data_IF_141878676650
#
_entry.id   IF_141878676650
#
_cell.length_a   1.000
_cell.length_b   1.000
_cell.length_c   1.000
_cell.angle_alpha   90.00
_cell.angle_beta   90.00
_cell.angle_gamma   90.00
#
_symmetry.space_group_name_H-M   'P 1'
#
loop_
_entity.id
_entity.type
_entity.pdbx_description
1 polymer ?
#
# COMPACT_ATOMS: atom_id res chain seq x y z
N UNK A 1 -11.26 -7.36 29.30
CA UNK A 1 -10.50 -6.66 28.39
C UNK A 1 -10.40 -5.52 28.98
N UNK A 2 -8.68 -4.55 28.74
CA UNK A 2 -8.70 -3.08 29.04
C UNK A 2 -8.83 -2.51 28.74
N UNK A 3 -9.52 -1.26 28.74
CA UNK A 3 -9.99 -0.38 27.78
C UNK A 3 -8.55 0.40 27.40
N UNK A 4 -8.81 0.68 26.32
CA UNK A 4 -7.43 1.23 25.77
C UNK A 4 -7.05 2.90 26.31
N UNK A 5 -5.38 2.50 26.41
CA UNK A 5 -5.30 4.24 26.76
C UNK A 5 -5.18 5.39 26.17
N UNK A 6 -5.70 6.41 26.70
CA UNK A 6 -5.96 7.48 25.81
C UNK A 6 -6.17 8.21 26.07
N UNK A 7 -6.41 10.01 25.70
CA UNK A 7 -7.38 11.09 25.35
C UNK A 7 -8.47 10.42 24.78
N UNK A 8 -9.65 10.75 25.76
CA UNK A 8 -11.07 10.41 24.96
C UNK A 8 -11.96 11.29 24.87
N UNK A 9 -12.06 11.88 23.59
CA UNK A 9 -13.08 12.57 23.34
C UNK A 9 -14.46 12.27 22.38
N UNK A 10 -15.46 12.87 22.82
CA UNK A 10 -17.09 12.63 22.18
C UNK A 10 -17.21 14.06 21.36
N UNK A 11 -16.94 13.80 19.44
CA UNK A 11 -17.13 14.81 18.42
C UNK A 11 -18.39 14.94 18.05
N UNK A 12 -19.59 15.59 18.58
CA UNK A 12 -21.00 15.87 17.79
C UNK A 12 -21.19 15.99 16.47
N UNK A 13 -21.68 15.90 15.69
CA UNK A 13 -21.98 16.47 13.98
C UNK A 13 -22.12 18.31 14.15
N UNK A 14 -21.38 18.98 13.38
CA UNK A 14 -21.20 20.16 13.42
C UNK A 14 -21.13 21.00 14.54
N UNK A 15 -20.27 20.41 15.15
CA UNK A 15 -19.35 20.55 16.38
C UNK A 15 -17.92 20.84 16.11
N UNK A 16 -17.21 21.66 16.75
CA UNK A 16 -15.73 21.80 16.93
C UNK A 16 -14.79 20.29 16.67
N UNK A 17 -14.07 20.59 15.45
CA UNK A 17 -13.45 19.52 15.32
C UNK A 17 -13.96 18.22 14.84
N UNK A 18 -15.29 18.18 14.38
CA UNK A 18 -16.08 16.73 13.55
C UNK A 18 -15.74 17.12 12.48
N UNK A 19 -14.76 15.75 11.32
CA UNK A 19 -14.76 15.81 10.34
C UNK A 19 -15.26 16.30 9.16
N UNK A 20 -15.66 17.16 8.20
CA UNK A 20 -16.34 17.76 7.54
C UNK A 20 -16.59 16.33 6.48
N UNK A 21 -15.62 16.09 6.12
CA UNK A 21 -15.57 14.86 5.16
C UNK A 21 -16.81 13.55 5.22
N UNK A 22 -17.07 13.69 6.37
CA UNK A 22 -17.76 12.51 7.28
C UNK A 22 -19.76 13.14 7.37
N UNK A 23 -19.41 14.55 6.99
CA UNK A 23 -21.13 15.30 6.88
C UNK A 23 -21.56 14.71 5.29
N UNK A 24 -20.77 14.61 4.62
CA UNK A 24 -21.33 14.12 3.53
C UNK A 24 -21.56 12.53 2.77
N UNK A 25 -21.10 11.78 3.69
CA UNK A 25 -21.82 10.53 3.76
C UNK A 25 -23.04 9.94 3.73
N UNK A 26 -23.12 9.03 3.47
CA UNK A 26 -24.91 8.49 3.38
C UNK A 26 -25.15 7.81 5.07
N UNK A 27 -26.13 8.64 5.88
CA UNK A 27 -25.72 8.62 7.00
C UNK A 27 -25.01 9.36 7.72
N UNK A 28 -24.52 10.45 7.82
CA UNK A 28 -23.54 10.68 8.30
C UNK A 28 -23.87 10.43 10.23
N UNK A 29 -22.76 10.13 11.34
CA UNK A 29 -22.79 9.83 12.55
C UNK A 29 -23.41 11.12 13.22
N UNK A 30 -24.51 10.77 14.23
CA UNK A 30 -24.53 12.17 15.09
C UNK A 30 -23.38 12.50 15.73
N UNK A 31 -22.48 11.44 16.21
CA UNK A 31 -21.40 11.71 17.11
C UNK A 31 -20.27 10.48 16.82
N UNK A 32 -19.37 10.99 17.35
CA UNK A 32 -18.03 10.32 17.15
C UNK A 32 -17.32 9.66 18.47
N UNK A 33 -16.84 8.88 18.88
CA UNK A 33 -16.47 8.61 19.98
C UNK A 33 -14.48 7.99 19.69
N UNK A 34 -13.80 9.05 19.94
CA UNK A 34 -12.70 9.23 19.72
C UNK A 34 -11.46 8.50 21.15
N UNK A 35 -10.89 7.32 20.68
CA UNK A 35 -9.33 7.57 21.54
C UNK A 35 -8.60 7.74 21.04
N UNK A 36 -7.53 8.89 21.40
CA UNK A 36 -6.44 8.55 20.73
C UNK A 36 -6.68 10.65 20.36
N UNK A 37 -5.65 10.92 19.12
CA UNK A 37 -6.03 12.46 18.99
C UNK A 37 -6.94 12.89 17.95
N UNK A 38 -7.70 13.57 18.63
CA UNK A 38 -8.98 13.74 17.50
C UNK A 38 -8.39 14.56 16.17
N UNK A 39 -7.38 15.00 15.96
CA UNK A 39 -6.67 16.03 14.95
C UNK A 39 -6.35 15.05 13.77
N UNK A 40 -6.03 13.57 13.78
CA UNK A 40 -5.75 13.02 13.42
C UNK A 40 -7.00 12.16 12.17
N UNK A 41 -8.31 12.53 12.69
CA UNK A 41 -8.99 12.37 11.92
C UNK A 41 -9.40 13.74 10.64
N UNK A 42 -8.01 13.54 10.06
CA UNK A 42 -7.90 14.33 8.24
C UNK A 42 -8.37 13.54 7.56
N UNK A 43 -9.14 13.87 6.06
CA UNK A 43 -9.05 13.08 5.29
C UNK A 43 -7.58 12.61 4.35
N UNK A 44 -7.83 11.64 4.71
CA UNK A 44 -6.77 10.49 4.67
C UNK A 44 -6.73 9.36 2.65
N UNK A 45 -6.33 8.34 2.97
CA UNK A 45 -6.58 7.24 2.22
C UNK A 45 -6.49 5.81 3.04
N UNK A 46 -8.01 5.27 2.01
CA UNK A 46 -8.04 4.36 3.00
C UNK A 46 -7.88 3.21 2.48
N UNK A 47 -6.99 2.06 3.10
CA UNK A 47 -6.72 0.93 2.53
C UNK A 47 -6.87 0.08 3.29
N UNK A 48 -8.01 -1.11 2.42
CA UNK A 48 -8.56 -2.08 2.85
C UNK A 48 -8.71 -3.41 2.00
N UNK A 49 -9.20 -4.75 2.52
CA UNK A 49 -8.92 -5.87 2.23
C UNK A 49 -9.35 -6.67 2.85
N UNK A 50 -9.16 -7.89 2.00
CA UNK A 50 -9.21 -9.21 2.81
C UNK A 50 -8.88 -9.46 4.09
N UNK A 51 -9.44 -9.58 4.82
CA UNK A 51 -9.54 -10.53 6.14
C UNK A 51 -8.23 -11.42 6.31
N UNK A 52 -8.79 -12.32 5.12
CA UNK A 52 -7.78 -13.55 5.11
C UNK A 52 -6.82 -13.22 4.24
N UNK A 53 -6.02 -11.92 4.24
CA UNK A 53 -5.24 -11.31 3.18
C UNK A 53 -4.17 -12.71 2.96
N UNK A 54 -3.92 -13.50 1.43
CA UNK A 54 -2.34 -13.45 0.63
C UNK A 54 -1.27 -12.90 1.61
N UNK A 55 -0.34 -13.80 1.16
CA UNK A 55 1.39 -13.10 1.25
C UNK A 55 1.63 -11.68 0.81
N UNK A 56 0.56 -11.93 -0.82
CA UNK A 56 0.80 -10.65 -1.59
C UNK A 56 -0.01 -9.84 -1.24
N UNK A 57 -1.29 -10.12 -0.53
CA UNK A 57 -2.28 -8.81 -0.25
C UNK A 57 -1.62 -7.84 0.93
N UNK A 58 -1.14 -9.02 2.18
CA UNK A 58 -0.21 -8.18 3.06
C UNK A 58 0.77 -7.69 2.89
N UNK A 59 1.43 -8.27 1.70
CA UNK A 59 2.90 -7.16 1.03
C UNK A 59 2.34 -5.79 0.49
N UNK A 60 1.50 -5.97 -0.37
CA UNK A 60 1.03 -4.84 -1.15
C UNK A 60 0.10 -3.67 0.33
N UNK A 61 -0.86 -4.22 1.11
CA UNK A 61 -1.31 -3.37 2.09
C UNK A 61 -0.04 -2.56 2.84
N UNK A 62 0.64 -3.56 3.36
CA UNK A 62 2.02 -2.56 4.00
C UNK A 62 2.95 -1.65 3.31
N UNK A 63 2.96 -1.98 1.54
CA UNK A 63 3.38 -1.56 0.68
C UNK A 63 3.13 0.09 0.48
N UNK A 64 1.90 0.14 0.07
CA UNK A 64 1.02 1.13 -0.02
C UNK A 64 0.86 2.15 1.06
N UNK A 65 0.74 1.61 2.34
CA UNK A 65 0.41 2.47 3.37
C UNK A 65 1.65 3.05 3.87
N UNK A 66 2.89 2.31 3.99
CA UNK A 66 4.71 2.82 4.00
C UNK A 66 4.09 4.05 3.36
N UNK A 67 4.34 3.80 1.75
CA UNK A 67 4.21 4.88 1.07
C UNK A 67 3.46 6.41 0.89
N UNK A 68 1.94 6.63 1.52
CA UNK A 68 1.11 7.08 1.60
C UNK A 68 1.43 7.94 3.39
N UNK A 69 1.72 6.99 4.48
CA UNK A 69 2.64 7.35 5.52
C UNK A 69 4.05 8.37 5.78
N UNK A 70 4.79 7.75 5.12
CA UNK A 70 5.96 8.70 4.24
C UNK A 70 5.80 10.40 3.67
N UNK A 71 4.31 9.94 2.84
CA UNK A 71 3.92 11.67 2.31
C UNK A 71 3.57 12.09 3.43
N UNK A 72 3.13 11.68 4.36
CA UNK A 72 2.31 12.68 5.60
C UNK A 72 0.94 12.03 5.81
N UNK A 73 0.34 11.80 4.64
CA UNK A 73 -0.93 11.09 4.73
C UNK A 73 -1.43 10.02 5.31
N UNK A 74 -2.66 10.20 6.33
CA UNK A 74 -2.81 9.34 7.22
C UNK A 74 -3.42 8.46 6.24
N UNK A 75 -3.42 6.85 6.83
CA UNK A 75 -3.95 5.90 6.43
C UNK A 75 -5.47 5.66 7.14
N UNK A 76 -6.23 5.42 6.75
CA UNK A 76 -7.66 5.34 7.56
C UNK A 76 -8.11 3.71 7.22
N UNK A 77 -8.57 2.93 7.87
CA UNK A 77 -8.74 1.70 7.81
C UNK A 77 -9.72 1.10 8.86
N UNK A 78 -10.19 -0.12 8.83
CA UNK A 78 -11.07 -0.79 9.56
C UNK A 78 -10.81 -1.74 11.11
N UNK A 79 -9.37 -1.79 10.83
CA UNK A 79 -8.74 -2.73 11.69
C UNK A 79 -9.00 -4.14 11.89
N UNK A 80 -9.59 -4.33 10.89
CA UNK A 80 -9.77 -5.86 10.47
C UNK A 80 -8.13 -6.65 10.47
N UNK A 81 -8.55 -8.02 10.74
CA UNK A 81 -7.52 -9.04 10.44
C UNK A 81 -7.37 -8.57 8.56
N UNK A 82 -5.86 -9.23 8.37
CA UNK A 82 -4.89 -9.40 6.70
C UNK A 82 -4.67 -7.73 6.90
N UNK A 83 -5.48 -7.07 5.95
CA UNK A 83 -4.47 -5.51 4.92
C UNK A 83 -5.00 -4.68 5.58
N UNK A 84 -6.32 -4.93 6.47
CA UNK A 84 -6.38 -3.49 7.39
C UNK A 84 -5.23 -3.66 8.31
N UNK A 85 -5.26 -4.81 9.57
CA UNK A 85 -4.10 -4.96 10.22
C UNK A 85 -2.62 -4.46 9.61
N UNK A 86 -2.18 -4.74 8.30
CA UNK A 86 -0.97 -4.67 8.35
C UNK A 86 -0.91 -3.41 7.12
N UNK A 87 -1.59 -2.73 7.08
CA UNK A 87 -1.65 -1.49 6.55
C UNK A 87 -1.58 -0.32 7.81
N UNK A 88 -2.29 -0.73 8.38
CA UNK A 88 -2.01 0.06 10.52
C UNK A 88 -0.63 0.03 10.66
N UNK A 89 0.14 -1.26 10.34
CA UNK A 89 1.31 -1.59 11.43
C UNK A 89 2.50 -0.63 10.17
N UNK A 90 1.89 -0.89 8.92
CA UNK A 90 3.03 -0.78 7.73
C UNK A 90 3.07 1.39 8.24
N UNK A 91 2.08 1.45 8.18
CA UNK A 91 1.89 3.39 8.51
C UNK A 91 2.95 3.83 9.86
N UNK A 92 2.07 2.91 11.22
CA UNK A 92 2.86 3.34 11.99
C UNK A 92 4.56 2.96 12.21
N UNK A 93 4.77 2.15 11.38
CA UNK A 93 6.54 1.25 11.29
C UNK A 93 6.95 2.73 10.72
N UNK A 94 6.28 3.45 9.55
CA UNK A 94 7.09 4.58 9.00
C UNK A 94 6.87 5.95 10.21
N UNK A 95 6.05 5.81 10.97
CA UNK A 95 5.86 7.04 12.21
C UNK A 95 4.61 8.12 11.29
N UNK A 96 3.74 7.55 10.44
CA UNK A 96 3.07 8.21 10.04
C UNK A 96 1.89 7.76 10.82
N UNK A 97 0.58 8.69 10.49
CA UNK A 97 -0.66 8.64 11.45
C UNK A 97 -1.93 7.86 10.88
N UNK A 98 -2.03 7.12 11.93
CA UNK A 98 -3.34 5.92 11.01
C UNK A 98 -4.66 6.29 11.77
N UNK A 99 -6.20 6.21 11.11
CA UNK A 99 -7.52 5.76 12.23
C UNK A 99 -7.60 4.82 11.93
N UNK A 100 -8.49 3.99 13.09
CA UNK A 100 -8.86 2.59 12.54
C UNK A 100 -10.62 3.13 13.12
N UNK A 101 -11.81 3.22 12.35
CA UNK A 101 -12.87 2.96 12.57
C UNK A 101 -13.60 1.59 13.14
N UNK A 102 -14.29 1.49 14.15
CA UNK A 102 -14.76 0.36 14.81
C UNK A 102 -16.00 0.15 14.36
N UNK A 103 -16.46 -1.10 14.48
CA UNK A 103 -17.91 -1.52 14.72
C UNK A 103 -18.36 -1.99 15.69
N UNK A 104 -17.66 -1.59 16.47
CA UNK A 104 -18.51 -1.75 18.08
C UNK A 104 -17.81 -0.60 19.11
N UNK A 105 -18.48 -0.31 19.94
CA UNK A 105 -17.66 1.05 21.19
C UNK A 105 -16.40 0.63 21.25
N UNK A 106 -15.87 1.47 21.11
CA UNK A 106 -13.93 1.51 21.54
C UNK A 106 -13.34 1.35 23.23
N UNK A 107 -14.43 0.40 23.87
CA UNK A 107 -14.19 -0.39 24.68
C UNK A 107 -14.15 -1.79 24.76
N UNK A 108 -14.88 -1.81 23.70
CA UNK A 108 -15.30 -3.59 22.74
C UNK A 108 -14.62 -3.93 21.70
N UNK A 109 -13.22 -3.96 21.85
CA UNK A 109 -11.83 -4.26 20.36
C UNK A 109 -12.14 -5.47 19.78
N UNK A 110 -12.47 -5.06 18.88
CA UNK A 110 -12.67 -6.33 17.91
C UNK A 110 -11.74 -6.06 16.33
N UNK A 111 -11.56 -6.92 16.00
CA UNK A 111 -10.64 -8.64 16.57
C UNK A 111 -9.83 -8.35 17.89
N UNK A 112 -10.52 -8.97 18.69
CA UNK A 112 -9.67 -8.64 19.97
C UNK A 112 -8.30 -8.75 20.29
N UNK A 113 -7.86 -9.88 19.50
CA UNK A 113 -6.33 -9.70 19.04
C UNK A 113 -5.34 -8.97 18.45
N UNK A 114 -6.39 -7.39 18.46
CA UNK A 114 -5.29 -6.13 17.60
C UNK A 114 -5.43 -5.14 18.69
N UNK A 115 -5.90 -5.84 20.07
CA UNK A 115 -5.89 -4.62 21.25
C UNK A 115 -4.51 -4.15 21.29
N UNK A 116 -3.28 -4.85 21.05
CA UNK A 116 -2.06 -4.32 21.00
C UNK A 116 -1.28 -3.26 19.75
N UNK A 117 -2.05 -3.83 18.63
CA UNK A 117 -2.24 -2.81 17.35
C UNK A 117 -3.04 -1.61 17.93
N UNK A 118 -4.58 -1.45 18.16
CA UNK A 118 -5.02 -0.23 18.32
C UNK A 118 -4.59 0.56 19.41
N UNK A 119 -3.81 0.20 20.57
CA UNK A 119 -2.88 0.92 21.60
C UNK A 119 -1.85 1.78 20.40
N UNK A 120 -1.38 0.62 19.85
CA UNK A 120 -0.11 1.66 18.76
C UNK A 120 -0.59 2.72 18.16
N UNK A 121 -1.48 2.25 17.58
CA UNK A 121 -2.11 3.70 16.86
C UNK A 121 -2.43 4.99 17.98
N UNK A 122 -2.87 4.73 19.01
CA UNK A 122 -3.43 5.72 20.07
C UNK A 122 -2.05 6.42 20.23
N UNK A 123 -0.87 5.08 20.40
CA UNK A 123 0.25 5.94 20.97
C UNK A 123 0.82 6.27 19.85
N UNK A 124 1.07 6.14 18.54
CA UNK A 124 1.42 7.12 17.90
C UNK A 124 0.87 8.55 17.32
N UNK A 125 0.05 8.67 18.02
CA UNK A 125 -0.69 9.98 17.87
C UNK A 125 -1.89 9.78 16.32
N UNK A 126 -2.63 8.56 16.48
CA UNK A 126 -3.62 8.29 15.61
C UNK A 126 -4.45 8.01 16.67
N UNK A 127 -6.06 7.80 15.97
CA UNK A 127 -7.07 7.75 16.37
C UNK A 127 -7.97 6.48 16.64
N UNK A 128 -8.13 5.89 17.32
CA UNK A 128 -9.42 4.62 17.02
C UNK A 128 -10.84 5.30 17.46
N UNK A 129 -11.67 4.88 16.41
CA UNK A 129 -12.89 5.84 16.47
C UNK A 129 -14.43 5.29 16.05
N UNK A 130 -15.41 5.47 16.89
CA UNK A 130 -16.52 4.47 16.39
C UNK A 130 -17.35 5.33 16.93
N UNK A 131 -18.47 5.31 15.67
CA UNK A 131 -19.98 5.62 16.07
C UNK A 131 -20.89 5.24 17.16
N UNK A 132 -20.37 4.52 18.35
CA UNK A 132 -21.23 3.51 18.59
C UNK A 132 -20.56 3.75 20.53
N UNK A 133 -21.45 4.15 21.06
CA UNK A 133 -21.28 4.19 22.76
C UNK A 133 -19.98 3.15 22.89
N UNK A 134 -19.28 3.88 24.35
CA UNK A 134 -17.94 3.05 24.34
C UNK A 134 -18.13 1.67 24.70
N UNK A 135 -19.10 1.30 25.61
CA UNK A 135 -19.00 -0.49 25.75
C UNK A 135 -20.06 -0.89 24.41
N UNK A 136 -20.53 -0.57 23.52
CA UNK A 136 -21.67 -1.09 22.70
C UNK A 136 -21.08 -2.35 21.43
N UNK A 137 -21.51 -3.46 21.92
CA UNK A 137 -20.94 -4.74 21.48
C UNK A 137 -20.66 -4.56 19.96
N UNK A 138 -19.83 -5.38 19.06
CA UNK A 138 -19.94 -5.48 18.07
C UNK A 138 -20.56 -6.55 17.30
N UNK A 139 -21.41 -6.08 16.50
CA UNK A 139 -22.61 -6.74 15.55
C UNK A 139 -21.96 -7.05 14.22
N UNK A 140 -22.32 -8.19 13.72
CA UNK A 140 -21.58 -8.36 11.90
C UNK A 140 -22.48 -6.99 10.95
N UNK A 141 -23.45 -6.58 10.97
CA UNK A 141 -24.25 -5.46 9.98
C UNK A 141 -23.18 -4.04 10.39
N UNK A 142 -22.96 -3.79 11.89
CA UNK A 142 -22.39 -2.96 12.10
C UNK A 142 -20.96 -2.65 11.17
N UNK A 143 -20.46 -3.47 10.92
CA UNK A 143 -18.85 -3.23 10.33
C UNK A 143 -19.12 -2.85 8.70
N UNK A 144 -20.22 -3.39 8.26
CA UNK A 144 -20.49 -2.80 7.13
C UNK A 144 -21.37 -1.57 6.92
N UNK A 145 -22.09 -0.84 7.63
CA UNK A 145 -22.28 0.23 8.36
C UNK A 145 -21.33 1.02 8.18
N UNK A 146 -20.37 0.77 9.09
CA UNK A 146 -18.97 1.59 9.45
C UNK A 146 -18.05 1.78 8.29
N UNK A 147 -18.22 0.64 7.19
CA UNK A 147 -17.62 1.03 5.82
C UNK A 147 -17.67 2.43 5.49
N UNK A 148 -18.92 3.08 5.44
CA UNK A 148 -19.07 4.48 4.93
C UNK A 148 -18.32 5.32 5.70
N UNK A 149 -17.79 5.56 6.94
CA UNK A 149 -17.08 6.37 7.65
C UNK A 149 -15.80 6.10 7.31
N UNK A 150 -14.89 4.95 6.95
CA UNK A 150 -13.44 5.03 6.24
C UNK A 150 -13.97 5.14 5.07
N UNK A 151 -14.57 5.07 3.95
CA UNK A 151 -14.71 5.61 2.83
C UNK A 151 -14.99 7.14 2.81
N UNK A 152 -16.03 7.51 3.56
CA UNK A 152 -15.96 9.09 3.65
C UNK A 152 -14.80 9.50 4.14
N UNK A 153 -13.94 9.67 5.18
CA UNK A 153 -12.83 10.11 5.87
C UNK A 153 -11.78 9.90 4.69
N UNK A 154 -11.87 9.57 3.84
CA UNK A 154 -10.57 9.42 2.39
C UNK A 154 -11.14 9.92 1.14
N UNK A 155 -9.89 10.69 0.69
CA UNK A 155 -10.16 11.27 -0.74
C UNK A 155 -10.12 9.86 -1.66
N UNK A 156 -9.50 8.78 -1.36
CA UNK A 156 -9.92 7.79 -2.09
C UNK A 156 -9.79 6.23 -1.09
N UNK A 157 -10.52 5.51 -1.52
CA UNK A 157 -10.06 4.16 -1.13
C UNK A 157 -9.27 3.18 -2.27
N UNK A 158 -7.91 2.45 -1.44
CA UNK A 158 -7.20 1.49 -1.82
C UNK A 158 -7.82 0.25 -1.40
N UNK A 159 -8.34 -0.52 -2.45
CA UNK A 159 -8.77 -2.20 -2.08
C UNK A 159 -7.37 -2.98 -2.75
N UNK A 160 -6.85 -3.71 -1.64
CA UNK A 160 -5.73 -4.35 -2.16
C UNK A 160 -5.97 -5.85 -2.33
N UNK A 161 -6.62 -6.72 -2.16
CA UNK A 161 -6.73 -7.72 -2.09
C UNK A 161 -8.68 -8.04 -2.13
N UNK A 162 -9.62 -8.23 -3.01
CA UNK A 162 -10.31 -8.81 -2.72
C UNK A 162 -11.29 -10.33 -3.42
N UNK A 163 -11.45 -11.13 -2.97
CA UNK A 163 -12.39 -12.60 -3.62
C UNK A 163 -13.98 -11.76 -3.65
N UNK A 164 -14.29 -12.94 -4.03
CA UNK A 164 -15.98 -13.14 -4.65
C UNK A 164 -16.64 -14.26 -3.89
N UNK A 165 -17.81 -13.85 -3.08
CA UNK A 165 -17.82 -12.51 -2.42
C UNK A 165 -16.85 -11.69 -1.83
N UNK A 166 -17.36 -10.59 -1.28
CA UNK A 166 -16.35 -10.21 -0.42
C UNK A 166 -17.31 -8.84 0.47
N UNK A 167 -16.75 -8.41 1.69
CA UNK A 167 -17.18 -7.64 2.61
C UNK A 167 -16.64 -6.19 2.07
N UNK A 168 -15.44 -6.38 0.95
CA UNK A 168 -14.86 -5.22 0.70
C UNK A 168 -15.15 -4.39 -0.26
N UNK A 169 -15.78 -5.00 -0.80
CA UNK A 169 -17.07 -4.44 -2.03
C UNK A 169 -17.60 -3.00 -1.49
N UNK A 170 -18.51 -3.46 -0.27
CA UNK A 170 -18.84 -2.88 0.74
C UNK A 170 -18.46 -1.22 0.65
N UNK A 171 -17.21 -1.11 1.28
CA UNK A 171 -16.56 -0.40 1.14
C UNK A 171 -15.75 0.81 -0.39
N UNK A 172 -15.82 -0.15 -1.61
CA UNK A 172 -15.58 0.55 -2.59
C UNK A 172 -16.84 1.16 -2.88
N UNK A 173 -18.08 0.54 -2.92
CA UNK A 173 -19.29 1.41 -3.01
C UNK A 173 -19.83 2.40 -2.21
N UNK A 174 -19.51 2.31 -1.02
CA UNK A 174 -19.67 3.23 -0.01
C UNK A 174 -18.40 4.73 -0.50
N UNK A 175 -17.55 4.04 -1.08
CA UNK A 175 -16.57 5.17 -1.29
C UNK A 175 -17.07 6.01 -2.53
N UNK A 176 -17.61 5.17 -3.73
CA UNK A 176 -18.27 5.88 -5.12
C UNK A 176 -19.38 6.70 -4.81
N UNK A 177 -20.56 6.09 -3.47
CA UNK A 177 -21.72 7.18 -3.23
C UNK A 177 -21.41 8.04 -2.62
N UNK A 178 -19.81 8.02 -1.87
CA UNK A 178 -19.58 9.50 -0.80
C UNK A 178 -18.71 10.36 -2.60
N UNK A 179 -18.33 9.92 -3.52
CA UNK A 179 -17.88 10.24 -4.66
C UNK A 179 -16.39 10.86 -4.68
N UNK A 180 -15.92 9.93 -4.43
CA UNK A 180 -14.56 9.19 -3.69
C UNK A 180 -13.64 8.02 -4.87
N UNK A 181 -12.54 8.47 -5.31
CA UNK A 181 -11.75 7.67 -5.73
C UNK A 181 -11.63 6.18 -5.67
N UNK A 182 -12.13 5.19 -6.03
CA UNK A 182 -11.59 3.76 -5.68
C UNK A 182 -10.10 3.11 -6.95
N UNK A 183 -9.18 3.05 -5.90
CA UNK A 183 -8.02 2.32 -6.45
C UNK A 183 -8.40 1.34 -6.30
N UNK A 184 -7.31 0.17 -7.23
CA UNK A 184 -7.90 -1.32 -7.42
C UNK A 184 -5.91 -1.73 -7.57
N UNK A 185 -5.79 -2.65 -6.38
CA UNK A 185 -4.15 -3.53 -6.81
C UNK A 185 -5.00 -4.43 -7.37
N UNK A 186 -3.98 -4.96 -9.03
CA UNK A 186 -4.52 -5.91 -9.69
C UNK A 186 -3.76 -7.32 -8.87
N UNK A 187 -4.76 -8.59 -8.86
CA UNK A 187 -3.77 -9.70 -9.07
C UNK A 187 -4.03 -10.69 -10.38
N UNK A 188 -3.43 -12.23 -9.81
CA UNK A 188 -4.06 -12.85 -11.04
C UNK A 188 -5.17 -13.15 -11.51
N UNK A 189 -5.30 -13.50 -12.29
CA UNK A 189 -6.69 -14.10 -12.84
C UNK A 189 -7.06 -15.02 -12.68
N UNK A 190 -6.12 -16.47 -12.44
CA UNK A 190 -6.36 -17.57 -11.72
C UNK A 190 -6.84 -17.90 -10.31
N UNK A 191 -6.55 -16.07 -9.72
CA UNK A 191 -6.83 -16.72 -7.92
C UNK A 191 -7.24 -16.05 -7.26
N UNK A 192 -8.32 -16.73 -6.70
CA UNK A 192 -9.74 -16.69 -6.42
C UNK A 192 -9.75 -15.13 -5.22
N UNK A 193 -8.80 -15.35 -5.08
CA UNK A 193 -8.59 -13.65 -3.63
C UNK A 193 -8.69 -12.45 -4.65
N UNK A 194 -8.28 -12.56 -5.76
CA UNK A 194 -8.07 -11.69 -7.05
C UNK A 194 -9.18 -11.01 -7.95
N UNK A 195 -10.60 -12.22 -7.78
CA UNK A 195 -11.47 -12.12 -8.65
C UNK A 195 -12.07 -10.67 -8.76
N UNK A 196 -12.56 -10.62 -7.51
CA UNK A 196 -13.18 -8.89 -6.81
C UNK A 196 -12.37 -7.80 -7.21
N UNK A 197 -11.12 -7.81 -7.00
CA UNK A 197 -9.98 -6.88 -7.30
C UNK A 197 -10.24 -6.79 -8.91
N UNK A 198 -9.86 -7.77 -9.24
CA UNK A 198 -9.72 -7.68 -10.89
C UNK A 198 -11.55 -6.99 -11.50
N UNK A 199 -12.71 -7.54 -10.78
CA UNK A 199 -14.18 -7.23 -10.99
C UNK A 199 -13.71 -5.73 -10.56
N UNK A 200 -13.86 -4.90 -9.78
CA UNK A 200 -13.69 -3.59 -9.46
C UNK A 200 -12.74 -3.07 -10.67
N UNK A 201 -11.36 -3.28 -11.12
CA UNK A 201 -10.76 -2.82 -12.52
C UNK A 201 -11.86 -2.69 -13.53
N UNK A 202 -12.03 -3.94 -13.59
CA UNK A 202 -13.13 -3.80 -14.87
C UNK A 202 -14.79 -2.96 -15.00
N UNK A 203 -14.92 -3.04 -13.80
CA UNK A 203 -15.95 -1.83 -13.41
C UNK A 203 -15.50 -0.50 -13.62
N UNK A 204 -13.85 -0.09 -14.09
CA UNK A 204 -13.48 1.43 -13.84
C UNK A 204 -13.26 1.69 -12.62
N UNK A 205 -12.64 1.03 -11.82
CA UNK A 205 -11.67 1.05 -10.66
C UNK A 205 -10.17 1.92 -11.45
N UNK A 206 -9.65 2.51 -10.69
CA UNK A 206 -8.19 2.86 -11.34
C UNK A 206 -7.24 1.87 -10.23
N UNK A 207 -6.46 1.26 -11.33
CA UNK A 207 -5.55 0.00 -11.00
C UNK A 207 -3.97 0.80 -10.61
N UNK A 208 -3.80 0.63 -9.55
CA UNK A 208 -2.65 0.67 -9.27
C UNK A 208 -1.51 -0.97 -9.17
N UNK A 209 -0.55 -0.27 -10.22
CA UNK A 209 0.21 -1.76 -10.82
C UNK A 209 1.81 -1.61 -9.93
N UNK A 210 2.28 -0.41 -9.25
CA UNK A 210 3.35 -0.20 -8.80
C UNK A 210 3.26 1.46 -7.83
N UNK A 211 4.34 1.27 -7.31
CA UNK A 211 4.50 2.50 -6.68
C UNK A 211 4.18 3.91 -7.39
N UNK A 212 4.62 3.94 -8.85
CA UNK A 212 4.51 5.07 -9.33
C UNK A 212 3.33 5.23 -9.51
N UNK A 213 2.04 4.53 -9.93
CA UNK A 213 1.01 4.90 -9.92
C UNK A 213 0.21 4.80 -8.81
N UNK A 214 0.80 4.42 -7.73
CA UNK A 214 -0.01 4.91 -6.66
C UNK A 214 0.60 6.52 -5.99
N UNK A 215 2.17 6.89 -6.12
CA UNK A 215 2.29 7.84 -5.91
C UNK A 215 1.70 8.84 -6.73
N UNK A 216 1.47 9.08 -8.15
CA UNK A 216 0.62 9.33 -9.08
C UNK A 216 -0.81 9.98 -8.65
N UNK A 217 -1.29 8.77 -8.55
CA UNK A 217 -2.73 9.16 -7.60
C UNK A 217 -2.72 10.25 -6.13
N UNK A 218 -1.64 9.80 -5.44
CA UNK A 218 -1.54 10.40 -4.33
C UNK A 218 -0.99 12.07 -4.46
N UNK A 219 -0.16 12.12 -5.46
CA UNK A 219 -0.48 13.27 -5.93
C UNK A 219 -1.12 14.64 -6.43
N UNK A 220 -1.98 13.34 -7.18
CA UNK A 220 -3.31 13.99 -7.94
C UNK A 220 -4.21 14.40 -6.69
N UNK A 221 -4.06 13.87 -5.78
CA UNK A 221 -5.40 13.59 -4.83
C UNK A 221 -5.27 14.66 -3.46
N UNK A 222 -4.14 14.50 -3.14
CA UNK A 222 -3.22 15.46 -2.08
C UNK A 222 -2.34 16.49 -2.26
N UNK A 223 -1.90 17.20 -3.89
CA UNK A 223 -1.46 17.81 -3.80
C UNK A 223 0.28 17.83 -3.53
N UNK A 224 0.79 16.41 -2.95
CA UNK A 224 2.13 16.15 -2.40
C UNK A 224 2.90 16.17 -3.59
N UNK A 225 4.02 16.68 -3.51
CA UNK A 225 5.10 16.91 -4.54
C UNK A 225 5.54 15.26 -4.47
N UNK A 226 5.82 14.49 -5.55
CA UNK A 226 6.39 13.48 -5.78
C UNK A 226 7.54 13.60 -4.67
N UNK A 227 8.20 13.03 -4.13
CA UNK A 227 9.41 12.69 -3.31
C UNK A 227 10.48 12.20 -4.61
N UNK A 228 11.05 13.17 -5.10
CA UNK A 228 12.10 12.44 -6.60
C UNK A 228 12.74 11.56 -5.24
N UNK A 229 12.29 9.98 -5.63
CA UNK A 229 13.19 9.15 -5.09
C UNK A 229 14.13 10.01 -6.39
N UNK A 230 15.04 9.60 -6.27
CA UNK A 230 15.98 9.85 -6.59
C UNK A 230 16.66 8.25 -6.19
N UNK A 231 16.14 7.62 -6.97
CA UNK A 231 17.05 6.33 -6.40
C UNK A 231 18.25 5.95 -5.67
N UNK A 232 18.66 6.36 -4.63
CA UNK A 232 19.81 5.82 -4.10
C UNK A 232 20.08 4.46 -4.71
N UNK A 233 20.87 4.90 -6.14
CA UNK A 233 22.09 4.43 -6.76
C UNK A 233 22.94 5.10 -5.83
N UNK A 234 23.16 4.70 -4.72
CA UNK A 234 24.52 4.50 -4.12
C UNK A 234 25.25 4.68 -5.33
N UNK A 235 25.86 5.98 -5.48
CA UNK A 235 26.93 5.94 -6.80
C UNK A 235 28.14 5.60 -6.57
N UNK A 236 27.62 4.42 -6.92
CA UNK A 236 28.91 3.24 -7.48
C UNK A 236 28.90 4.63 -8.72
N UNK A 237 29.84 5.68 -8.96
CA UNK A 237 30.12 6.01 -9.86
C UNK A 237 29.50 6.49 -11.04
N UNK A 238 28.89 7.64 -11.25
CA UNK A 238 28.29 7.89 -12.42
C UNK A 238 29.52 7.42 -13.53
N UNK A 239 29.15 6.98 -14.45
CA UNK A 239 30.25 6.88 -15.53
C UNK A 239 31.09 7.95 -16.14
N UNK A 240 32.25 7.87 -15.13
CA UNK A 240 33.31 9.34 -15.94
C UNK A 240 33.11 9.09 -17.58
N UNK A 241 32.89 9.93 -17.82
CA UNK A 241 33.11 10.21 -19.32
C UNK A 241 34.22 9.71 -20.18
N UNK A 242 34.75 8.61 -19.16
CA UNK A 242 35.88 7.82 -20.09
C UNK A 242 36.06 6.54 -19.71
N UNK A 243 35.24 5.97 -18.96
CA UNK A 243 34.92 4.22 -18.73
C UNK A 243 34.61 3.69 -20.25
N UNK A 244 35.39 2.59 -20.60
CA UNK A 244 35.06 2.18 -22.06
C UNK A 244 33.73 1.69 -21.62
N UNK A 245 32.93 1.93 -22.78
CA UNK A 245 31.54 0.93 -22.87
C UNK A 245 31.68 -0.53 -23.03
N UNK A 246 31.21 -0.44 -21.79
CA UNK A 246 30.35 -2.17 -21.75
C UNK A 246 29.83 -2.94 -22.75
N UNK A 247 29.63 -3.40 -23.72
CA UNK A 247 28.45 -3.95 -24.98
C UNK A 247 27.80 -4.54 -24.43
N UNK A 248 28.58 -5.87 -23.78
CA UNK A 248 27.82 -6.85 -22.77
C UNK A 248 26.52 -5.79 -22.05
N UNK A 249 27.60 -5.36 -20.46
CA UNK A 249 26.37 -4.69 -19.84
C UNK A 249 25.38 -3.79 -20.61
N UNK A 250 25.65 -2.99 -21.68
CA UNK A 250 24.90 -2.58 -22.18
C UNK A 250 23.64 -3.03 -22.75
N UNK A 251 23.99 -4.43 -23.67
CA UNK A 251 22.82 -5.46 -24.58
C UNK A 251 21.99 -6.14 -22.75
N UNK A 252 22.68 -6.42 -22.17
CA UNK A 252 21.95 -7.19 -20.91
C UNK A 252 20.98 -6.17 -20.12
N UNK A 253 20.90 -4.80 -20.12
CA UNK A 253 20.37 -3.90 -19.46
C UNK A 253 18.92 -3.53 -20.35
N UNK A 254 19.24 -4.04 -21.96
CA UNK A 254 17.94 -4.16 -22.96
C UNK A 254 17.40 -5.29 -23.06
N UNK A 255 17.63 -6.28 -22.56
CA UNK A 255 16.62 -7.70 -22.75
C UNK A 255 18.03 -9.14 -22.11
N UNK A 256 17.10 -9.53 -21.70
CA UNK A 256 17.48 -10.83 -21.35
C UNK A 256 17.87 -11.50 -22.64
N UNK A 257 19.65 -12.08 -22.65
CA UNK A 257 19.74 -12.65 -23.97
C UNK A 257 20.59 -14.20 -23.39
N UNK A 258 20.80 -14.73 -24.33
CA UNK A 258 21.21 -16.25 -24.43
C UNK A 258 22.95 -16.28 -24.04
N UNK A 259 23.53 -17.58 -24.23
CA UNK A 259 24.95 -17.30 -23.75
C UNK A 259 25.36 -17.34 -25.46
N UNK A 260 24.18 -17.84 -26.56
CA UNK A 260 25.24 -17.75 -27.67
C UNK A 260 25.23 -16.37 -28.22
N UNK A 261 23.89 -15.63 -27.76
CA UNK A 261 23.92 -14.05 -27.68
C UNK A 261 24.78 -13.31 -27.22
N UNK A 262 25.52 -13.52 -26.46
CA UNK A 262 26.25 -12.51 -25.95
C UNK A 262 27.69 -13.07 -26.22
N UNK A 263 28.53 -14.17 -26.52
CA UNK A 263 29.16 -14.68 -27.25
C UNK A 263 29.32 -13.88 -28.63
N UNK A 264 28.43 -13.53 -29.15
CA UNK A 264 28.36 -13.18 -30.43
C UNK A 264 28.89 -11.45 -30.32
N UNK A 265 28.26 -11.02 -29.51
CA UNK A 265 28.85 -9.35 -29.09
C UNK A 265 29.98 -9.30 -28.22
N UNK A 266 30.85 -10.78 -27.74
CA UNK A 266 31.89 -10.70 -27.19
C UNK A 266 32.73 -10.59 -28.05
N UNK A 267 32.63 -11.04 -29.11
CA UNK A 267 33.52 -11.46 -30.00
C UNK A 267 33.71 -10.58 -31.49
N UNK A 268 32.68 -9.24 -31.53
CA UNK A 268 32.58 -8.41 -32.14
C UNK A 268 33.27 -7.30 -31.37
N UNK A 269 33.44 -7.10 -29.39
CA UNK A 269 33.96 -6.54 -29.06
C UNK A 269 35.42 -6.65 -28.52
N UNK A 270 36.32 -7.82 -27.87
CA UNK A 270 37.09 -8.23 -27.43
C UNK A 270 38.40 -7.84 -28.10
N UNK A 271 38.44 -7.13 -29.13
CA UNK A 271 39.76 -6.55 -29.98
C UNK A 271 40.98 -7.36 -29.72
N UNK A 272 40.84 -8.67 -29.77
CA UNK A 272 41.57 -9.62 -30.85
C UNK A 272 41.72 -10.87 -28.92
N UNK A 273 41.08 -10.69 -27.98
CA UNK A 273 41.39 -11.22 -26.46
C UNK A 273 40.28 -12.71 -27.18
N UNK A 274 40.43 -13.62 -26.07
CA UNK A 274 39.57 -14.88 -25.97
C UNK A 274 38.43 -14.36 -25.45
N UNK A 275 37.53 -13.92 -26.50
CA UNK A 275 35.82 -13.65 -26.49
C UNK A 275 35.27 -14.26 -25.44
N UNK A 276 35.63 -15.53 -25.12
CA UNK A 276 34.92 -16.96 -24.32
C UNK A 276 35.39 -16.16 -22.80
N UNK A 277 36.71 -16.14 -22.73
CA UNK A 277 37.79 -16.04 -21.04
C UNK A 277 37.27 -14.54 -21.09
N UNK A 278 37.00 -13.33 -21.84
CA UNK A 278 36.49 -12.22 -21.96
C UNK A 278 34.72 -11.75 -21.36
N UNK A 279 34.13 -12.77 -22.22
CA UNK A 279 32.99 -12.54 -21.88
C UNK A 279 32.38 -13.39 -19.92
N UNK A 280 33.62 -14.08 -20.08
CA UNK A 280 33.06 -14.37 -18.41
C UNK A 280 33.53 -14.09 -17.35
N UNK A 281 34.30 -13.26 -17.68
CA UNK A 281 34.96 -12.45 -16.69
C UNK A 281 34.39 -11.63 -16.16
N UNK A 282 34.02 -10.57 -17.32
CA UNK A 282 32.54 -9.92 -17.43
C UNK A 282 30.77 -10.03 -16.65
N UNK A 283 30.68 -11.25 -17.26
CA UNK A 283 29.36 -11.78 -16.65
C UNK A 283 29.88 -12.31 -15.11
N UNK A 284 30.69 -12.82 -15.04
CA UNK A 284 31.23 -12.86 -13.31
C UNK A 284 31.25 -11.21 -12.51
N UNK A 285 32.00 -10.57 -13.08
CA UNK A 285 31.76 -9.06 -12.27
C UNK A 285 30.91 -8.42 -11.78
N UNK A 286 29.62 -8.61 -13.11
CA UNK A 286 28.68 -7.86 -12.99
C UNK A 286 27.53 -8.85 -12.39
N UNK A 287 27.46 -10.15 -12.62
CA UNK A 287 26.62 -11.23 -11.03
C UNK A 287 26.86 -10.66 -9.68
N UNK A 288 28.14 -10.40 -9.34
CA UNK A 288 28.95 -10.27 -8.23
C UNK A 288 28.69 -8.82 -7.30
N UNK A 289 28.24 -7.77 -9.12
CA UNK A 289 28.07 -6.56 -8.61
C UNK A 289 26.23 -6.52 -7.97
N UNK A 290 25.82 -7.38 -8.63
CA UNK A 290 24.43 -7.47 -8.69
C UNK A 290 23.82 -7.08 -9.10
N UNK A 291 24.29 -7.24 -11.05
CA UNK A 291 23.83 -5.99 -11.88
C UNK A 291 23.03 -6.97 -12.85
N UNK A 292 23.24 -8.49 -12.41
CA UNK A 292 22.40 -9.08 -13.80
C UNK A 292 22.45 -10.72 -12.99
N UNK A 293 21.54 -11.42 -13.77
CA UNK A 293 21.40 -12.68 -12.71
C UNK A 293 20.96 -13.44 -14.06
N UNK A 294 21.19 -15.24 -13.95
CA UNK A 294 20.59 -16.31 -14.72
C UNK A 294 19.16 -16.64 -14.46
N UNK A 295 18.60 -16.44 -15.45
CA UNK A 295 16.97 -16.57 -15.22
C UNK A 295 16.67 -17.85 -15.42
N UNK A 296 16.00 -18.31 -14.65
CA UNK A 296 15.19 -19.67 -14.69
C UNK A 296 15.15 -20.70 -16.41
N UNK A 297 15.04 -19.73 -16.79
CA UNK A 297 14.93 -20.16 -18.63
C UNK A 297 16.72 -20.42 -19.34
N UNK A 298 17.40 -20.02 -18.55
CA UNK A 298 19.00 -20.22 -18.76
C UNK A 298 19.35 -18.76 -19.56
N UNK A 299 18.72 -17.71 -19.64
CA UNK A 299 18.88 -16.39 -20.13
C UNK A 299 19.84 -15.61 -19.06
N UNK A 300 20.73 -14.76 -19.45
CA UNK A 300 20.97 -13.54 -18.47
C UNK A 300 20.48 -12.72 -18.72
N UNK A 301 20.32 -11.77 -17.70
CA UNK A 301 19.51 -10.67 -17.91
C UNK A 301 19.45 -9.63 -16.65
N UNK A 302 18.73 -8.69 -16.39
CA UNK A 302 18.61 -7.70 -15.32
C UNK A 302 18.91 -8.39 -13.62
N UNK A 303 19.24 -8.45 -13.15
CA UNK A 303 18.96 -8.92 -11.45
C UNK A 303 17.65 -8.35 -11.02
N UNK A 304 16.11 -9.41 -11.42
CA UNK A 304 15.11 -8.90 -10.82
C UNK A 304 15.36 -8.56 -8.93
N UNK A 305 14.99 -7.73 -8.68
CA UNK A 305 15.23 -7.78 -7.08
C UNK A 305 13.74 -7.58 -6.47
#
# INVERSE_FOLDING_TARGET
MSALAGERTVLARGGEGFPSALESVAQPPDRLYVVGDPFALQEGIAIVGARRATPYGRGCAKRFAALAARRGIVVVSGGARGCDAAAHAAALEEGGRTVAFLGGGCDRLYPAEHEGLFQRIVDGGGAVVSEHVWDEDPKPYRFRLRNRLIAGLARATLIVEAGLPSGTFSTADEALAANRDVLVVPGAITAVSSRGANRLIYQGATPVIDDETFEDALFSLFGCLKQETVPSVERTGAPRADEPSNPVADALRAEPLSMEQLYAIAASSCGGEDARSWLMERLVEAELAGAVARHPDGRWGPAVR
#
